data_IF_031131260508
#
_entry.id   IF_031131260508
#
_cell.length_a   1.000
_cell.length_b   1.000
_cell.length_c   1.000
_cell.angle_alpha   90.00
_cell.angle_beta   90.00
_cell.angle_gamma   90.00
#
_symmetry.space_group_name_H-M   'P 1'
#
loop_
_entity.id
_entity.type
_entity.pdbx_description
1 polymer ?
#
# COMPACT_ATOMS: atom_id res chain seq x y z
N UNK A 1 -6.73 -12.48 -3.29
CA UNK A 1 -7.34 -11.80 -2.91
C UNK A 1 -7.17 -10.29 -3.26
N UNK A 2 -5.88 -10.05 -3.88
CA UNK A 2 -5.23 -8.53 -4.22
C UNK A 2 -5.27 -8.32 -6.16
N UNK A 3 -5.99 -7.21 -6.18
CA UNK A 3 -6.53 -6.70 -7.51
C UNK A 3 -5.29 -5.59 -7.40
N UNK A 4 -4.73 -5.95 -8.71
CA UNK A 4 -3.43 -4.67 -9.37
C UNK A 4 -3.66 -4.32 -10.40
N UNK A 5 -3.85 -2.92 -10.74
CA UNK A 5 -4.00 -2.40 -11.73
C UNK A 5 -2.99 -2.32 -12.59
N UNK A 6 -3.47 -1.25 -13.68
CA UNK A 6 -2.06 -1.11 -14.80
C UNK A 6 -0.88 -0.32 -14.37
N UNK A 7 0.68 -0.77 -14.95
CA UNK A 7 1.91 0.04 -14.06
C UNK A 7 1.90 0.38 -12.84
N UNK A 8 1.57 -0.54 -11.94
CA UNK A 8 2.35 -0.84 -10.66
C UNK A 8 3.18 -1.25 -10.63
N UNK A 9 4.27 -1.15 -9.84
CA UNK A 9 5.50 -1.27 -9.54
C UNK A 9 5.43 -2.17 -7.97
N UNK A 10 5.79 -3.22 -7.99
CA UNK A 10 6.22 -4.13 -6.49
C UNK A 10 7.29 -4.23 -6.11
N UNK A 11 7.58 -3.85 -5.45
CA UNK A 11 9.20 -3.73 -4.62
C UNK A 11 9.43 -5.48 -4.21
N UNK A 12 10.78 -5.65 -4.10
CA UNK A 12 11.20 -7.19 -3.61
C UNK A 12 10.74 -6.93 -2.15
N UNK A 13 10.12 -8.51 -1.54
CA UNK A 13 9.60 -8.79 -0.13
C UNK A 13 8.53 -7.84 0.34
N UNK A 14 7.68 -7.43 -0.73
CA UNK A 14 6.64 -6.84 -0.63
C UNK A 14 5.52 -7.64 0.01
N UNK A 15 4.65 -7.64 0.81
CA UNK A 15 3.85 -8.61 1.61
C UNK A 15 2.14 -8.17 1.34
N UNK A 16 1.60 -8.93 0.87
CA UNK A 16 -0.01 -8.49 1.00
C UNK A 16 -0.83 -9.11 2.13
N UNK A 17 -0.99 -9.32 2.89
CA UNK A 17 -2.15 -9.89 3.93
C UNK A 17 -3.06 -10.17 3.29
N UNK A 18 -3.88 -10.99 3.80
CA UNK A 18 -5.54 -11.45 2.94
C UNK A 18 -6.58 -11.95 4.32
N UNK A 19 -5.65 -12.17 5.13
CA UNK A 19 -6.81 -12.20 6.38
C UNK A 19 -7.03 -11.41 7.22
N UNK A 20 -7.94 -10.53 7.91
CA UNK A 20 -8.13 -9.36 8.44
C UNK A 20 -7.89 -9.69 9.60
N UNK A 21 -7.80 -10.78 10.83
CA UNK A 21 -8.26 -11.15 11.76
C UNK A 21 -7.43 -12.99 11.85
N UNK A 22 -6.22 -12.61 11.80
CA UNK A 22 -5.49 -14.14 11.80
C UNK A 22 -5.50 -14.31 12.99
N UNK A 23 -5.65 -15.45 12.92
CA UNK A 23 -6.64 -16.36 14.46
C UNK A 23 -5.61 -18.01 14.07
N UNK A 24 -4.97 -18.86 14.54
CA UNK A 24 -4.61 -20.26 14.78
C UNK A 24 -6.31 -20.55 14.71
N UNK A 25 -6.08 -21.79 14.14
CA UNK A 25 -7.44 -23.13 14.67
C UNK A 25 -8.65 -21.57 13.88
N UNK A 26 -8.48 -21.08 13.01
CA UNK A 26 -9.85 -20.78 12.44
C UNK A 26 -10.44 -21.19 11.33
N UNK A 27 -11.50 -21.91 11.42
CA UNK A 27 -12.28 -22.74 10.00
C UNK A 27 -12.59 -21.45 9.39
N UNK A 28 -13.29 -20.74 9.70
CA UNK A 28 -14.51 -19.79 9.27
C UNK A 28 -13.74 -18.50 8.84
N UNK A 29 -12.00 -18.61 8.36
CA UNK A 29 -11.21 -17.38 7.82
C UNK A 29 -11.87 -17.09 6.37
N UNK A 30 -11.77 -16.06 6.03
CA UNK A 30 -12.62 -15.45 4.75
C UNK A 30 -10.98 -14.37 4.21
N UNK A 31 -11.33 -14.33 2.87
CA UNK A 31 -10.26 -13.53 2.29
C UNK A 31 -10.54 -12.26 2.11
N UNK A 32 -10.01 -11.03 2.87
CA UNK A 32 -10.25 -9.92 2.65
C UNK A 32 -9.40 -9.58 1.71
N UNK A 33 -10.34 -8.86 0.72
CA UNK A 33 -9.53 -8.46 -0.69
C UNK A 33 -8.80 -6.36 -0.23
N UNK A 34 -7.63 -6.52 -1.43
CA UNK A 34 -7.06 -5.67 -1.26
C UNK A 34 -6.73 -4.87 -2.81
N UNK A 35 -6.80 -3.54 -2.84
CA UNK A 35 -7.42 -2.99 -4.11
C UNK A 35 -5.58 -1.92 -4.55
N UNK A 36 -4.77 -2.04 -5.36
CA UNK A 36 -3.81 -1.38 -5.55
C UNK A 36 -4.42 -0.29 -7.06
N UNK A 37 -4.62 0.72 -7.19
CA UNK A 37 -5.13 1.37 -8.22
C UNK A 37 -4.06 1.36 -9.33
N UNK A 38 -3.99 1.68 -10.38
CA UNK A 38 -2.93 2.13 -11.69
C UNK A 38 -1.66 3.27 -11.31
N UNK A 39 -0.94 2.46 -11.67
CA UNK A 39 0.48 3.41 -11.52
C UNK A 39 1.53 3.73 -9.68
N UNK A 40 0.84 3.08 -9.07
CA UNK A 40 1.07 2.70 -7.65
C UNK A 40 2.38 2.10 -7.55
N UNK A 41 3.40 2.68 -6.59
CA UNK A 41 4.48 2.14 -6.30
C UNK A 41 4.41 1.57 -4.72
N UNK A 42 4.83 0.55 -4.67
CA UNK A 42 4.98 -0.40 -3.34
C UNK A 42 6.81 -0.28 -3.11
N UNK A 43 7.42 0.25 -2.13
CA UNK A 43 8.25 0.16 -2.11
C UNK A 43 8.62 -1.30 -1.57
N UNK A 44 9.95 -1.68 -1.11
CA UNK A 44 10.57 -2.99 -0.62
C UNK A 44 10.12 -3.33 0.46
N UNK A 45 10.37 -4.22 1.18
CA UNK A 45 9.21 -4.58 2.30
C UNK A 45 8.62 -4.17 2.89
N UNK A 46 7.42 -3.20 2.00
CA UNK A 46 6.01 -3.00 2.59
C UNK A 46 5.40 -3.84 3.05
N UNK A 47 4.33 -4.08 3.76
CA UNK A 47 3.44 -4.67 4.33
C UNK A 47 1.96 -4.25 4.09
N UNK A 48 1.10 -4.72 3.42
CA UNK A 48 0.61 -4.11 2.68
C UNK A 48 -1.24 -4.66 3.65
N UNK A 49 -1.61 -4.62 4.74
CA UNK A 49 -2.61 -5.22 5.41
C UNK A 49 -3.74 -5.19 4.73
N UNK A 50 -4.71 -6.06 4.49
CA UNK A 50 -5.97 -6.19 3.65
C UNK A 50 -7.10 -5.60 4.01
N UNK A 51 -7.69 -5.41 3.06
CA UNK A 51 -9.46 -4.67 3.40
C UNK A 51 -8.86 -3.51 3.06
N UNK A 52 -7.84 -3.16 2.26
CA UNK A 52 -8.05 -1.40 1.96
C UNK A 52 -7.30 -0.52 0.20
N UNK A 53 -7.68 0.13 -0.14
CA UNK A 53 -7.24 0.49 -1.44
C UNK A 53 -6.21 1.29 -1.64
N UNK A 54 -5.25 1.30 -1.97
CA UNK A 54 -3.80 2.31 -2.16
C UNK A 54 -4.32 2.85 -3.45
N UNK A 55 -4.57 4.54 -3.74
CA UNK A 55 -4.86 5.25 -4.81
C UNK A 55 -4.44 5.40 -5.83
N UNK A 56 -4.46 5.42 -7.01
CA UNK A 56 -3.66 5.74 -8.33
C UNK A 56 -2.41 6.82 -7.71
N UNK A 57 -1.07 6.15 -8.96
CA UNK A 57 0.17 7.12 -8.26
C UNK A 57 0.55 6.83 -7.38
N UNK A 58 -0.04 6.76 -6.11
CA UNK A 58 0.46 6.65 -4.29
C UNK A 58 2.05 5.90 -4.55
N UNK A 59 2.68 6.28 -3.59
CA UNK A 59 4.21 5.87 -3.36
C UNK A 59 4.30 5.24 -2.11
N UNK A 60 4.43 4.23 -1.89
CA UNK A 60 4.68 3.91 -0.38
C UNK A 60 6.28 3.67 -0.20
N UNK A 61 7.02 3.74 1.11
CA UNK A 61 7.78 4.06 1.05
C UNK A 61 8.72 2.70 1.78
N UNK A 62 9.80 2.16 1.54
CA UNK A 62 10.02 0.84 2.05
C UNK A 62 9.96 0.76 3.64
N UNK A 63 9.69 -0.67 3.34
CA UNK A 63 9.68 -0.91 4.74
C UNK A 63 8.36 -0.87 5.96
N UNK A 64 7.47 0.14 5.11
CA UNK A 64 6.30 0.46 5.75
C UNK A 64 5.50 0.16 5.91
N UNK A 65 4.29 0.07 6.89
CA UNK A 65 3.15 -0.85 7.28
C UNK A 65 1.90 0.41 6.94
N UNK A 66 1.20 -0.20 5.92
CA UNK A 66 -0.04 0.46 5.35
C UNK A 66 -1.35 -0.28 5.67
N UNK A 67 -1.95 0.34 6.90
CA UNK A 67 -2.88 -0.28 7.42
C UNK A 67 -4.35 0.63 7.10
N UNK A 68 -4.32 1.45 6.58
CA UNK A 68 -5.95 2.34 6.22
C UNK A 68 -5.49 2.62 5.16
N UNK A 69 -6.79 2.98 4.18
CA UNK A 69 -6.80 3.99 2.60
C UNK A 69 -5.72 4.68 2.39
N UNK A 70 -5.04 4.84 1.30
CA UNK A 70 -4.31 5.76 0.74
C UNK A 70 -4.71 6.52 -0.16
N UNK A 71 -5.01 7.86 -0.24
CA UNK A 71 -5.11 8.66 -1.00
C UNK A 71 -4.47 9.21 -2.60
N UNK A 72 -5.22 8.81 -3.80
CA UNK A 72 -4.05 9.10 -5.01
C UNK A 72 -2.68 10.14 -4.43
N UNK A 73 -1.98 9.53 -5.27
CA UNK A 73 -0.55 10.51 -5.35
C UNK A 73 0.11 10.47 -4.21
N UNK A 74 -0.44 9.94 -2.72
CA UNK A 74 -0.29 9.77 -1.67
C UNK A 74 1.17 9.68 -1.14
N UNK A 75 2.13 10.15 -1.23
CA UNK A 75 3.66 9.45 0.04
C UNK A 75 3.21 8.91 1.21
N UNK A 76 3.53 8.00 1.19
CA UNK A 76 3.18 7.33 2.49
C UNK A 76 4.56 7.11 3.63
N UNK A 77 4.74 6.44 4.70
CA UNK A 77 5.96 5.99 4.95
C UNK A 77 5.55 5.82 6.52
N UNK A 78 6.54 4.77 6.85
CA UNK A 78 6.43 4.32 8.47
C UNK A 78 5.68 3.24 8.82
N UNK A 79 5.52 2.92 10.11
CA UNK A 79 4.47 2.14 10.66
C UNK A 79 4.27 2.10 12.16
N UNK A 80 2.61 2.59 12.02
CA UNK A 80 1.94 2.31 11.08
C UNK A 80 2.20 3.55 10.06
N UNK A 81 2.17 3.14 8.60
CA UNK A 81 2.07 4.02 8.26
C UNK A 81 1.59 5.76 8.15
N UNK A 82 1.74 6.74 7.43
CA UNK A 82 1.19 8.19 7.74
C UNK A 82 1.77 9.05 6.25
N UNK A 83 0.56 9.84 6.01
CA UNK A 83 1.20 10.51 4.49
C UNK A 83 2.20 11.54 5.28
N UNK A 84 3.08 11.47 4.21
CA UNK A 84 4.06 12.68 4.85
C UNK A 84 4.34 13.78 3.58
N UNK A 85 3.68 13.72 2.18
CA UNK A 85 4.35 14.29 1.11
C UNK A 85 2.92 13.46 0.34
N UNK A 86 2.59 14.74 -1.61
CA UNK A 86 2.02 14.03 -2.00
C UNK A 86 3.68 13.69 -3.25
N UNK A 87 2.82 13.95 -4.06
CA UNK A 87 4.16 13.28 -6.02
C UNK A 87 3.37 12.87 -6.77
N UNK A 88 3.81 13.71 -7.75
CA UNK A 88 3.93 13.47 -8.98
C UNK A 88 3.92 12.08 -9.85
N UNK A 89 3.24 11.78 -10.98
CA UNK A 89 3.66 10.37 -11.51
C UNK A 89 5.03 10.01 -11.77
N UNK A 90 6.05 11.05 -12.03
CA UNK A 90 7.09 10.32 -11.88
C UNK A 90 7.95 10.50 -10.35
N UNK A 91 7.24 10.08 -9.05
CA UNK A 91 7.55 10.39 -7.65
C UNK A 91 8.00 11.09 -7.38
N UNK A 92 8.42 12.35 -7.64
CA UNK A 92 8.68 13.67 -7.02
C UNK A 92 8.07 14.19 -6.52
N UNK A 93 8.52 14.51 -4.89
CA UNK A 93 7.46 14.98 -3.90
C UNK A 93 7.39 16.74 -4.20
N UNK A 94 6.12 17.02 -4.53
CA UNK A 94 5.30 18.38 -5.03
C UNK A 94 4.89 19.23 -3.67
N UNK A 95 4.50 18.48 -2.39
CA UNK A 95 3.50 19.24 -1.62
C UNK A 95 4.76 19.94 -0.56
N UNK A 96 5.78 19.62 -0.80
CA UNK A 96 6.83 19.91 0.38
C UNK A 96 7.82 20.93 -0.02
N UNK A 97 8.36 21.56 0.44
CA UNK A 97 9.58 22.87 -0.23
C UNK A 97 10.65 22.08 1.15
N UNK A 98 11.41 21.79 0.16
CA UNK A 98 12.48 21.19 1.53
C UNK A 98 12.33 20.72 2.55
#
# INVERSE_FOLDING_TARGET
GVTIGDEVFVGPNACFTNDKVPRANNPDWTVTPTRIERGASIGANATIVCGITIGEYAMIAAGSVVTRDVAPYALMMGNPARQVDTVDKAGNRVGKTA
#
